data_IF_238682209955
#
_entry.id   IF_238682209955
#
_cell.length_a   1.000
_cell.length_b   1.000
_cell.length_c   1.000
_cell.angle_alpha   90.00
_cell.angle_beta   90.00
_cell.angle_gamma   90.00
#
_symmetry.space_group_name_H-M   'P 1'
#
loop_
_entity.id
_entity.type
_entity.pdbx_description
1 polymer ?
#
# COMPACT_ATOMS: atom_id res chain seq x y z
N UNK A 1 24.03 11.82 -4.01
CA UNK A 1 24.40 11.32 -5.10
C UNK A 1 23.05 9.62 -4.86
N UNK A 2 22.05 9.98 -5.61
CA UNK A 2 21.62 8.83 -5.04
C UNK A 2 21.74 7.00 -5.62
N UNK A 3 21.49 6.42 -4.73
CA UNK A 3 22.15 4.99 -4.31
C UNK A 3 20.78 4.26 -5.08
N UNK A 4 21.37 4.21 -6.84
CA UNK A 4 20.15 3.20 -7.67
C UNK A 4 20.63 1.96 -7.32
N UNK A 5 21.52 1.37 -7.00
CA UNK A 5 21.26 0.06 -6.48
C UNK A 5 20.65 -0.39 -4.85
N UNK A 6 21.00 0.40 -3.78
CA UNK A 6 20.06 0.01 -2.89
C UNK A 6 18.46 0.69 -2.90
N UNK A 7 17.94 1.74 -3.89
CA UNK A 7 16.38 1.50 -3.76
C UNK A 7 15.48 0.72 -5.00
N UNK A 8 16.98 -0.45 -6.12
CA UNK A 8 16.46 -1.70 -6.47
C UNK A 8 16.92 -2.82 -5.80
N UNK A 9 17.06 -2.58 -4.92
CA UNK A 9 16.88 -3.83 -3.63
C UNK A 9 15.82 -3.80 -3.03
N UNK A 10 15.53 -2.52 -2.59
CA UNK A 10 14.59 -2.18 -1.58
C UNK A 10 13.03 -2.26 -2.24
N UNK A 11 12.90 -2.18 -3.83
CA UNK A 11 11.81 -2.82 -4.33
C UNK A 11 11.99 -4.22 -4.73
N UNK A 12 12.85 -4.94 -4.27
CA UNK A 12 13.30 -6.86 -4.69
C UNK A 12 13.45 -6.74 -5.78
N UNK A 13 13.80 -5.99 -6.72
CA UNK A 13 14.40 -6.25 -8.23
C UNK A 13 15.94 -6.41 -8.25
N UNK A 14 16.22 -7.37 -7.33
CA UNK A 14 17.63 -7.77 -7.60
C UNK A 14 18.47 -8.29 -8.77
N UNK A 15 17.66 -8.47 -9.85
CA UNK A 15 18.15 -8.66 -11.39
C UNK A 15 18.57 -7.73 -11.90
N UNK A 16 17.67 -6.30 -11.60
CA UNK A 16 17.89 -5.35 -12.05
C UNK A 16 19.46 -4.43 -11.38
N UNK A 17 19.24 -5.16 -9.92
CA UNK A 17 20.29 -4.15 -9.32
C UNK A 17 21.86 -4.57 -9.65
N UNK A 18 21.81 -6.06 -10.06
CA UNK A 18 23.09 -6.58 -10.74
C UNK A 18 23.62 -6.02 -11.92
N UNK A 19 22.59 -6.01 -12.72
CA UNK A 19 22.51 -5.82 -14.25
C UNK A 19 23.01 -3.87 -14.28
N UNK A 20 22.45 -3.06 -13.16
CA UNK A 20 23.17 -2.02 -13.40
C UNK A 20 24.47 -1.69 -12.46
N UNK A 21 24.83 -2.90 -11.72
CA UNK A 21 26.39 -2.45 -11.33
C UNK A 21 27.50 -2.85 -12.54
N UNK A 22 27.08 -4.23 -13.34
CA UNK A 22 27.40 -4.69 -14.70
C UNK A 22 27.20 -3.13 -15.53
N UNK A 23 26.75 -2.73 -15.50
CA UNK A 23 26.41 -1.80 -16.60
C UNK A 23 27.56 -0.46 -16.30
N UNK A 24 27.21 -0.34 -14.73
CA UNK A 24 28.32 0.95 -14.62
C UNK A 24 30.00 0.64 -14.23
N UNK A 25 30.35 -0.79 -14.19
CA UNK A 25 31.33 -1.07 -14.23
C UNK A 25 31.65 -0.99 -16.09
N UNK A 26 31.21 -0.88 -16.76
CA UNK A 26 31.49 -1.05 -18.29
C UNK A 26 31.77 0.97 -18.53
N UNK A 27 31.86 1.57 -17.82
CA UNK A 27 31.87 2.86 -18.26
C UNK A 27 31.15 4.33 -18.03
N UNK A 28 30.75 5.28 -18.31
CA UNK A 28 30.16 6.60 -17.90
C UNK A 28 29.56 7.17 -19.38
N UNK A 29 30.40 6.40 -20.73
CA UNK A 29 29.85 7.11 -21.41
C UNK A 29 28.81 7.00 -22.43
N UNK A 30 27.97 5.90 -21.85
CA UNK A 30 26.64 5.71 -22.50
C UNK A 30 25.46 5.14 -21.05
N UNK A 31 25.81 5.64 -19.75
CA UNK A 31 25.23 5.39 -19.07
C UNK A 31 24.60 6.20 -18.32
N UNK A 32 24.72 7.04 -18.78
CA UNK A 32 23.92 8.62 -17.85
C UNK A 32 22.72 8.86 -18.43
N UNK A 33 21.94 8.28 -19.60
CA UNK A 33 21.24 8.58 -20.12
C UNK A 33 20.05 7.32 -19.42
N UNK A 34 20.55 5.83 -19.58
CA UNK A 34 19.91 4.72 -18.36
C UNK A 34 19.57 5.17 -17.19
N UNK A 35 20.61 6.26 -16.63
CA UNK A 35 20.66 6.46 -15.20
C UNK A 35 19.78 7.46 -15.26
N UNK A 36 19.23 8.36 -15.71
CA UNK A 36 18.49 9.16 -15.58
C UNK A 36 16.93 8.59 -16.17
N UNK A 37 16.80 7.38 -16.69
CA UNK A 37 15.96 6.98 -17.15
C UNK A 37 15.53 6.18 -15.73
N UNK A 38 16.09 5.36 -15.07
CA UNK A 38 16.04 4.68 -13.64
C UNK A 38 15.43 5.72 -12.55
N UNK A 39 16.20 6.70 -12.57
CA UNK A 39 16.13 7.49 -11.36
C UNK A 39 14.03 8.02 -11.80
N UNK A 40 13.81 8.50 -12.45
CA UNK A 40 12.35 8.82 -13.16
C UNK A 40 11.69 7.45 -12.64
N UNK A 41 11.88 6.37 -13.59
CA UNK A 41 10.95 5.21 -13.20
C UNK A 41 10.55 4.80 -11.48
N UNK A 42 11.92 4.69 -10.90
CA UNK A 42 11.68 4.96 -9.53
C UNK A 42 11.09 5.69 -9.06
N UNK A 43 11.34 7.36 -9.22
CA UNK A 43 10.50 8.18 -8.22
C UNK A 43 8.65 7.93 -8.77
N UNK A 44 8.26 7.11 -9.94
CA UNK A 44 6.92 7.31 -10.45
C UNK A 44 7.00 5.51 -9.59
N UNK A 45 7.59 4.53 -9.63
CA UNK A 45 6.97 4.24 -8.55
C UNK A 45 6.71 3.37 -6.96
N UNK A 46 8.05 4.52 -6.44
CA UNK A 46 7.58 5.01 -5.10
C UNK A 46 6.54 5.50 -5.04
N UNK A 47 5.84 6.22 -5.57
CA UNK A 47 4.68 7.47 -5.31
C UNK A 47 3.49 6.36 -5.92
N UNK A 48 3.95 5.20 -6.95
CA UNK A 48 2.60 4.30 -7.18
C UNK A 48 2.20 3.13 -5.88
N UNK A 49 3.48 2.81 -5.45
CA UNK A 49 3.18 1.77 -4.97
C UNK A 49 2.92 2.23 -3.04
N UNK A 50 2.98 3.22 -2.70
CA UNK A 50 1.96 3.60 -1.19
C UNK A 50 0.62 3.94 -1.71
N UNK A 51 0.13 4.14 -2.83
CA UNK A 51 -1.02 4.19 -3.27
C UNK A 51 -1.60 2.71 -3.38
N UNK A 52 -1.46 1.81 -3.84
CA UNK A 52 -1.14 0.19 -4.13
C UNK A 52 -1.63 -0.12 -2.26
N UNK A 53 -0.49 0.51 -1.67
CA UNK A 53 -0.49 -0.39 -0.72
C UNK A 53 -1.61 -0.01 0.56
N UNK A 54 -2.14 1.62 0.21
CA UNK A 54 -3.02 1.93 0.90
C UNK A 54 -4.07 1.43 0.28
N UNK A 55 -4.77 1.33 -0.85
CA UNK A 55 -5.61 0.96 -1.28
C UNK A 55 -5.93 -0.64 -0.88
N UNK A 56 -4.80 -1.21 -0.96
CA UNK A 56 -4.99 -2.67 -0.60
C UNK A 56 -5.65 -2.93 1.11
N UNK A 57 -4.61 -2.23 1.66
CA UNK A 57 -5.23 -1.74 3.49
C UNK A 57 -6.85 -1.11 3.58
N UNK A 58 -7.32 -0.70 2.44
CA UNK A 58 -8.40 -0.03 2.47
C UNK A 58 -9.72 -1.10 1.85
N UNK A 59 -8.72 -1.81 1.28
CA UNK A 59 -9.93 -3.22 0.71
C UNK A 59 -9.92 -4.26 1.90
N UNK A 60 -9.01 -4.35 2.20
CA UNK A 60 -8.74 -5.29 3.54
C UNK A 60 -9.62 -4.81 5.03
N UNK A 61 -9.31 -3.40 5.23
CA UNK A 61 -10.03 -3.06 6.12
C UNK A 61 -11.78 -2.56 5.21
N UNK A 62 -12.03 -3.13 4.69
CA UNK A 62 -13.87 -2.81 4.20
C UNK A 62 -14.46 -3.65 5.30
N UNK A 63 -15.53 -3.08 6.09
CA UNK A 63 -16.77 -3.74 6.74
C UNK A 63 -17.02 -4.83 5.90
N UNK A 64 -17.58 -5.76 6.81
CA UNK A 64 -18.24 -6.80 5.52
C UNK A 64 -19.76 -6.21 5.26
N UNK A 65 -19.91 -6.37 3.76
CA UNK A 65 -21.10 -5.54 3.05
C UNK A 65 -21.97 -6.16 3.78
N UNK A 66 -22.70 -6.83 4.62
CA UNK A 66 -23.34 -6.67 5.58
C UNK A 66 -22.94 -7.36 6.97
N UNK A 67 -22.82 -5.92 7.68
CA UNK A 67 -23.19 -6.29 9.51
C UNK A 67 -24.37 -6.21 9.42
N UNK A 68 -25.26 -7.85 9.21
CA UNK A 68 -26.54 -8.03 9.86
C UNK A 68 -27.02 -7.84 11.28
N UNK A 69 -26.89 -6.89 11.60
CA UNK A 69 -27.93 -6.78 13.01
C UNK A 69 -28.02 -8.43 13.88
N UNK A 70 -29.01 -8.99 13.08
CA UNK A 70 -29.50 -10.40 13.12
C UNK A 70 -28.53 -11.45 13.48
N UNK A 71 -26.93 -11.07 13.13
CA UNK A 71 -25.72 -11.70 13.55
C UNK A 71 -24.95 -10.83 14.36
N UNK A 72 -25.17 -9.88 15.42
CA UNK A 72 -24.55 -9.35 16.22
C UNK A 72 -24.79 -9.92 17.50
N UNK A 73 -22.96 -10.62 18.11
CA UNK A 73 -23.46 -11.21 19.29
C UNK A 73 -23.29 -9.91 20.23
N UNK A 74 -24.56 -9.72 20.88
CA UNK A 74 -24.48 -8.78 21.84
C UNK A 74 -24.06 -9.09 23.18
N UNK A 75 -23.46 -10.42 23.47
CA UNK A 75 -22.75 -10.95 24.40
C UNK A 75 -21.27 -10.50 24.62
N UNK A 76 -20.88 -10.56 23.39
CA UNK A 76 -19.34 -9.89 23.10
C UNK A 76 -19.45 -8.18 22.66
N UNK A 77 -20.70 -7.53 22.20
CA UNK A 77 -20.58 -5.96 22.51
C UNK A 77 -20.82 -5.23 23.90
N UNK A 78 -19.73 -4.28 23.43
CA UNK A 78 -19.60 -3.73 25.17
C UNK A 78 -21.19 -2.45 25.28
N UNK A 79 -21.93 -2.51 23.85
CA UNK A 79 -22.96 -1.27 24.03
C UNK A 79 -24.35 -2.28 24.09
N UNK A 80 -24.84 -1.68 25.09
CA UNK A 80 -26.03 -1.83 25.99
C UNK A 80 -26.84 -2.86 24.30
N UNK A 81 -27.89 -3.71 24.53
CA UNK A 81 -28.93 -3.82 23.69
C UNK A 81 -30.05 -3.12 23.29
N UNK A 82 -30.38 -2.93 24.60
CA UNK A 82 -31.87 -2.04 24.68
C UNK A 82 -31.32 -0.74 24.12
N UNK A 83 -29.93 -0.10 24.27
CA UNK A 83 -29.67 1.28 23.79
C UNK A 83 -29.80 1.07 22.11
N UNK A 84 -29.15 -0.24 21.43
CA UNK A 84 -29.37 -0.25 20.21
C UNK A 84 -30.70 -0.49 19.43
N UNK A 85 -31.71 -1.16 20.52
CA UNK A 85 -33.09 -1.43 20.10
C UNK A 85 -33.74 0.22 19.80
N UNK A 86 -33.35 0.85 21.04
CA UNK A 86 -34.31 2.26 21.24
C UNK A 86 -33.45 3.05 20.28
N UNK A 87 -32.39 2.89 19.52
CA UNK A 87 -31.95 3.61 18.06
C UNK A 87 -32.72 3.53 17.00
N UNK A 88 -32.37 1.74 16.67
CA UNK A 88 -33.37 0.98 15.77
C UNK A 88 -34.65 1.94 15.61
N UNK A 89 -35.68 1.78 15.85
CA UNK A 89 -36.15 2.81 16.03
C UNK A 89 -36.41 3.81 15.69
N UNK A 90 -35.43 5.30 15.79
CA UNK A 90 -35.40 5.85 14.97
C UNK A 90 -36.71 7.05 15.80
N UNK A 91 -36.78 6.50 17.19
CA UNK A 91 -38.38 7.28 17.80
C UNK A 91 -37.62 7.99 18.36
N UNK A 92 -36.67 9.25 17.98
CA UNK A 92 -35.94 10.24 18.61
C UNK A 92 -37.26 11.48 18.96
N UNK A 93 -37.11 11.84 20.32
CA UNK A 93 -37.89 13.09 20.60
C UNK A 93 -37.27 13.93 21.24
#
# INVERSE_FOLDING_TARGET
MRDLMAELKELRLHGMATAWGELTAQGESNTAWSKWLLEHLLEQEHTDSAMRSVSHQMNMAKPPMRSDLARLDFNACRADACVISELATLAFT
#
